data_IF_202048548076
#
_entry.id   IF_202048548076
#
_cell.length_a   1.000
_cell.length_b   1.000
_cell.length_c   1.000
_cell.angle_alpha   90.00
_cell.angle_beta   90.00
_cell.angle_gamma   90.00
#
_symmetry.space_group_name_H-M   'P 1'
#
loop_
_entity.id
_entity.type
_entity.pdbx_description
1 polymer ?
#
# COMPACT_ATOMS: atom_id res chain seq x y z
N UNK A 1 24.83 5.93 10.58
CA UNK A 1 24.92 5.58 8.99
C UNK A 1 25.04 3.96 9.35
N UNK A 2 24.15 3.14 8.62
CA UNK A 2 23.73 1.51 7.94
C UNK A 2 25.42 1.61 7.57
N UNK A 3 26.28 0.90 7.97
CA UNK A 3 27.15 0.72 6.76
C UNK A 3 26.97 0.09 5.43
N UNK A 4 26.82 0.29 4.21
CA UNK A 4 26.06 -0.98 3.12
C UNK A 4 27.62 -1.03 2.54
N UNK A 5 27.85 -2.30 2.05
CA UNK A 5 28.86 -2.96 1.40
C UNK A 5 28.48 -2.62 0.17
N UNK A 6 29.11 -0.95 -0.57
CA UNK A 6 28.82 -1.49 -2.06
C UNK A 6 30.08 -1.99 -2.97
N UNK A 7 29.65 -2.54 -3.97
CA UNK A 7 30.28 -3.37 -4.91
C UNK A 7 31.41 -2.08 -5.91
N UNK A 8 32.51 -2.38 -6.22
CA UNK A 8 33.33 -0.91 -6.57
C UNK A 8 32.93 -0.58 -7.83
N UNK A 9 32.55 -1.10 -8.75
CA UNK A 9 31.58 -0.80 -9.59
C UNK A 9 30.29 -0.70 -9.98
N UNK A 10 29.75 -0.29 -8.71
CA UNK A 10 28.92 0.35 -8.42
C UNK A 10 28.37 1.65 -8.85
N UNK A 11 27.86 2.34 -9.84
CA UNK A 11 27.38 3.60 -10.05
C UNK A 11 26.18 4.08 -10.03
N UNK A 12 25.80 5.06 -8.82
CA UNK A 12 24.23 5.16 -9.05
C UNK A 12 23.60 6.39 -9.79
N UNK A 13 22.89 5.93 -10.79
CA UNK A 13 22.40 7.07 -12.01
C UNK A 13 21.20 7.45 -11.60
N UNK A 14 20.72 7.71 -10.11
CA UNK A 14 19.73 8.29 -9.98
C UNK A 14 18.26 7.26 -9.25
N UNK A 15 17.19 8.00 -9.21
CA UNK A 15 16.15 6.82 -8.62
C UNK A 15 15.01 7.46 -9.71
N UNK A 16 14.06 6.61 -9.88
CA UNK A 16 12.68 7.02 -10.34
C UNK A 16 11.66 6.33 -9.80
N UNK A 17 10.94 6.88 -9.78
CA UNK A 17 9.66 6.74 -9.04
C UNK A 17 8.30 6.19 -10.43
N UNK A 18 7.74 4.88 -9.99
CA UNK A 18 6.83 4.59 -10.76
C UNK A 18 5.82 4.56 -10.32
N UNK A 19 4.70 5.14 -10.89
CA UNK A 19 2.78 5.59 -11.12
C UNK A 19 2.15 4.11 -11.26
N UNK A 20 1.20 3.53 -10.95
CA UNK A 20 0.57 2.54 -11.62
C UNK A 20 -1.01 2.46 -11.22
N UNK A 21 -2.15 1.88 -12.00
CA UNK A 21 -2.93 1.76 -11.76
C UNK A 21 -2.99 0.87 -12.38
N UNK A 22 -4.04 -0.52 -11.50
CA UNK A 22 -4.00 -1.79 -12.49
C UNK A 22 -6.17 -2.15 -12.64
N UNK A 23 -6.21 -2.20 -13.99
CA UNK A 23 -7.58 -3.36 -13.55
C UNK A 23 -7.88 -4.03 -13.48
N UNK A 24 -8.53 -4.47 -12.40
CA UNK A 24 -8.33 -5.64 -11.76
C UNK A 24 -9.28 -6.66 -12.72
N UNK A 25 -10.07 -6.26 -13.39
CA UNK A 25 -10.84 -7.50 -14.36
C UNK A 25 -10.33 -7.34 -15.60
N UNK A 26 -9.59 -6.65 -16.01
CA UNK A 26 -8.59 -7.44 -17.74
C UNK A 26 -7.14 -7.30 -17.30
N UNK A 27 -6.79 -7.21 -16.13
CA UNK A 27 -5.58 -6.80 -15.83
C UNK A 27 -4.52 -5.84 -16.73
N UNK A 28 -4.91 -5.26 -16.98
CA UNK A 28 -4.49 -3.76 -17.84
C UNK A 28 -3.65 -3.10 -16.43
N UNK A 29 -3.04 -2.01 -16.93
CA UNK A 29 -2.07 -1.44 -16.53
C UNK A 29 -2.09 -0.09 -17.18
N UNK A 30 -2.25 1.10 -16.40
CA UNK A 30 -2.05 2.30 -16.57
C UNK A 30 -0.80 2.80 -15.78
N UNK A 31 0.36 3.04 -16.57
CA UNK A 31 1.37 3.42 -15.93
C UNK A 31 2.69 4.62 -16.28
N UNK A 32 3.44 5.16 -15.39
CA UNK A 32 4.01 5.91 -15.55
C UNK A 32 5.10 6.22 -14.61
N UNK A 33 6.36 6.58 -15.12
CA UNK A 33 7.56 6.74 -14.73
C UNK A 33 8.12 7.68 -14.50
N UNK A 34 8.59 8.51 -13.32
CA UNK A 34 9.12 9.62 -13.24
C UNK A 34 10.03 9.94 -12.47
N UNK A 35 10.90 11.01 -11.85
CA UNK A 35 12.02 11.29 -11.02
C UNK A 35 11.60 11.43 -9.92
N UNK A 36 10.41 11.68 -9.29
CA UNK A 36 10.08 11.51 -8.07
C UNK A 36 8.64 10.95 -7.99
N UNK A 37 8.31 11.45 -6.31
CA UNK A 37 7.40 11.10 -6.07
C UNK A 37 6.27 12.13 -5.40
N UNK A 38 6.42 13.09 -5.88
CA UNK A 38 5.85 14.44 -5.18
C UNK A 38 4.20 15.15 -5.33
N UNK A 39 3.71 15.65 -4.68
CA UNK A 39 2.26 15.49 -4.60
C UNK A 39 2.17 15.89 -6.07
N UNK A 40 2.47 17.06 -6.78
CA UNK A 40 2.22 17.34 -8.23
C UNK A 40 2.15 16.36 -9.09
N UNK A 41 3.14 15.54 -8.88
CA UNK A 41 3.59 14.54 -9.92
C UNK A 41 2.60 13.46 -9.76
N UNK A 42 1.93 13.20 -8.65
CA UNK A 42 0.55 12.12 -8.41
C UNK A 42 -0.21 12.86 -9.04
N UNK A 43 -0.35 13.99 -9.02
CA UNK A 43 -2.07 14.71 -9.50
C UNK A 43 -2.07 14.65 -10.58
N UNK A 44 -0.72 15.10 -11.66
CA UNK A 44 -0.93 14.54 -13.11
C UNK A 44 -1.03 13.47 -13.46
N UNK A 45 -0.14 12.42 -12.98
CA UNK A 45 -0.38 11.02 -13.34
C UNK A 45 -1.88 10.87 -13.23
N UNK A 46 -2.59 10.75 -11.89
CA UNK A 46 -3.52 10.32 -11.73
C UNK A 46 -4.77 11.28 -13.29
N UNK A 47 -4.35 12.74 -13.04
CA UNK A 47 -5.05 13.04 -13.87
C UNK A 47 -5.20 12.56 -15.68
N UNK A 48 -3.86 12.11 -15.97
CA UNK A 48 -3.80 11.48 -16.96
C UNK A 48 -4.68 10.33 -17.11
N UNK A 49 -4.00 9.46 -16.07
CA UNK A 49 -4.80 8.07 -16.38
C UNK A 49 -5.91 8.11 -16.63
N UNK A 50 -7.23 9.48 -15.42
CA UNK A 50 -8.57 9.43 -15.30
C UNK A 50 -9.22 9.67 -16.76
N UNK A 51 -8.56 10.83 -17.66
CA UNK A 51 -8.70 11.35 -18.90
C UNK A 51 -8.63 10.33 -19.86
N UNK A 52 -8.07 9.26 -19.85
CA UNK A 52 -7.82 8.22 -20.82
C UNK A 52 -9.36 7.16 -20.11
N UNK A 53 -9.69 7.54 -19.58
CA UNK A 53 -11.15 6.53 -19.06
C UNK A 53 -12.15 7.06 -19.59
N UNK A 54 -12.70 6.65 -20.56
CA UNK A 54 -13.72 7.29 -21.37
C UNK A 54 -15.76 6.60 -20.91
N UNK A 55 -15.67 6.56 -19.88
CA UNK A 55 -16.82 5.45 -19.28
C UNK A 55 -17.62 6.74 -18.56
N UNK A 56 -18.95 7.00 -18.56
CA UNK A 56 -19.25 7.88 -17.13
C UNK A 56 -19.84 7.60 -16.01
N UNK A 57 -19.13 6.39 -15.65
CA UNK A 57 -19.70 4.57 -14.71
C UNK A 57 -18.54 5.39 -13.63
N UNK A 58 -19.24 5.11 -12.11
CA UNK A 58 -18.29 5.14 -10.79
C UNK A 58 -17.10 4.59 -11.34
N UNK A 59 -15.46 5.37 -10.94
CA UNK A 59 -14.38 4.67 -10.63
C UNK A 59 -14.42 4.26 -9.20
N UNK A 60 -13.82 3.33 -9.15
CA UNK A 60 -13.66 2.60 -8.06
C UNK A 60 -12.50 2.49 -7.61
N UNK A 61 -11.12 3.02 -6.74
CA UNK A 61 -9.85 3.13 -7.03
C UNK A 61 -9.48 2.61 -5.55
N UNK A 62 -8.87 1.47 -5.05
CA UNK A 62 -8.22 1.43 -4.40
C UNK A 62 -6.62 1.59 -3.73
N UNK A 63 -6.76 2.09 -3.00
CA UNK A 63 -5.34 2.81 -2.07
C UNK A 63 -4.53 2.68 -1.20
N UNK A 64 -3.32 2.30 -0.80
CA UNK A 64 -3.02 2.79 0.09
C UNK A 64 -2.99 4.35 1.32
N UNK A 65 -2.65 4.47 1.99
CA UNK A 65 -2.78 5.50 3.36
C UNK A 65 -1.55 6.61 3.07
N UNK A 66 -0.86 6.63 1.85
CA UNK A 66 -0.23 7.62 1.61
C UNK A 66 -0.73 9.13 1.55
N UNK A 67 0.21 9.95 2.49
CA UNK A 67 -0.12 11.24 2.34
C UNK A 67 -0.25 12.19 1.36
N UNK A 68 0.05 11.97 -0.04
CA UNK A 68 -0.51 12.22 -1.38
C UNK A 68 -1.64 11.74 -1.41
N UNK A 69 -2.20 10.81 -1.42
CA UNK A 69 -3.84 10.04 -1.66
C UNK A 69 -5.09 10.57 -0.70
N UNK A 70 -4.72 11.39 0.45
CA UNK A 70 -5.54 11.92 1.34
C UNK A 70 -5.48 13.22 1.80
N UNK A 71 -4.55 14.09 1.10
CA UNK A 71 -4.27 15.33 0.46
C UNK A 71 -5.55 16.08 0.34
N UNK A 72 -6.08 17.69 0.36
CA UNK A 72 -6.28 18.23 0.29
C UNK A 72 -6.68 18.65 -1.64
N UNK A 73 -5.31 18.74 -1.90
CA UNK A 73 -5.35 19.27 -3.47
C UNK A 73 -5.86 17.89 -4.29
N UNK A 74 -5.57 16.52 -3.77
CA UNK A 74 -6.17 15.52 -4.12
C UNK A 74 -7.55 15.16 -4.35
N UNK A 75 -8.37 16.02 -3.25
CA UNK A 75 -9.49 16.27 -2.90
C UNK A 75 -10.59 17.06 -4.57
N UNK A 76 -9.16 18.22 -4.49
CA UNK A 76 -9.87 18.95 -5.20
C UNK A 76 -9.72 18.19 -6.60
N UNK A 77 -8.74 17.96 -7.18
CA UNK A 77 -9.00 16.96 -8.49
C UNK A 77 -9.84 15.59 -8.29
N UNK A 78 -9.68 15.06 -7.81
CA UNK A 78 -11.95 14.33 -7.60
C UNK A 78 -12.49 14.82 -7.59
N UNK A 79 -13.11 16.01 -7.37
CA UNK A 79 -13.99 16.72 -7.52
C UNK A 79 -14.07 17.39 -8.74
N UNK A 80 -13.03 17.92 -9.22
CA UNK A 80 -12.91 18.26 -10.70
C UNK A 80 -13.26 17.50 -12.09
N UNK A 81 -12.42 16.08 -11.91
CA UNK A 81 -12.77 14.84 -12.36
C UNK A 81 -14.39 14.29 -12.59
N UNK A 82 -14.75 14.41 -11.36
CA UNK A 82 -16.27 14.27 -11.04
C UNK A 82 -17.22 14.86 -11.32
N UNK A 83 -16.51 16.34 -11.70
CA UNK A 83 -17.90 17.41 -12.11
C UNK A 83 -18.61 17.88 -11.07
N UNK A 84 -18.19 17.75 -10.09
CA UNK A 84 -18.82 18.43 -8.32
C UNK A 84 -17.77 19.69 -8.10
N UNK A 85 -18.69 20.35 -7.31
CA UNK A 85 -17.46 21.90 -6.79
C UNK A 85 -17.03 20.39 -5.39
N UNK A 86 -15.91 21.08 -4.91
CA UNK A 86 -15.25 20.06 -4.07
C UNK A 86 -15.53 21.53 -2.43
N UNK A 87 -15.65 20.44 -1.36
CA UNK A 87 -16.24 21.08 -0.19
C UNK A 87 -14.69 22.11 -0.09
N UNK A 88 -14.85 23.57 0.81
CA UNK A 88 -14.10 24.39 1.17
C UNK A 88 -13.15 23.41 2.09
N UNK A 89 -11.99 23.46 1.81
CA UNK A 89 -10.35 23.38 3.20
C UNK A 89 -10.80 23.73 4.41
N UNK A 90 -11.67 24.55 5.15
CA UNK A 90 -12.08 24.71 6.63
C UNK A 90 -13.08 22.83 6.62
N UNK A 91 -13.87 22.36 5.77
CA UNK A 91 -14.64 21.65 6.10
C UNK A 91 -13.73 20.36 5.84
N UNK A 92 -12.60 19.78 4.93
CA UNK A 92 -11.78 18.91 4.91
C UNK A 92 -10.19 19.41 5.36
N UNK A 93 -10.65 20.09 6.54
CA UNK A 93 -9.47 20.47 7.38
C UNK A 93 -8.90 19.28 7.72
N UNK A 94 -9.28 18.03 8.48
CA UNK A 94 -8.24 16.62 8.99
C UNK A 94 -8.35 16.03 7.72
N UNK A 95 -7.51 15.25 8.17
CA UNK A 95 -7.59 13.57 6.90
C UNK A 95 -8.37 12.72 7.29
N UNK A 96 -9.12 12.36 8.53
CA UNK A 96 -10.28 11.44 8.62
C UNK A 96 -11.18 12.35 7.88
N UNK A 97 -11.94 13.37 7.71
CA UNK A 97 -12.58 14.04 6.90
C UNK A 97 -12.36 13.96 5.08
N UNK A 98 -10.86 14.02 4.82
CA UNK A 98 -10.69 13.91 3.25
C UNK A 98 -11.07 12.42 3.37
N UNK A 99 -10.01 11.51 3.60
CA UNK A 99 -10.68 10.36 3.66
C UNK A 99 -12.02 9.66 3.20
N UNK A 100 -12.77 10.09 4.48
CA UNK A 100 -14.15 9.82 4.48
C UNK A 100 -15.15 10.76 3.49
N UNK A 101 -14.79 12.01 3.13
CA UNK A 101 -15.22 12.67 2.02
C UNK A 101 -14.42 11.39 0.23
N UNK A 102 -13.51 11.27 0.30
CA UNK A 102 -13.02 10.28 -0.79
C UNK A 102 -13.46 9.02 -1.07
N UNK A 103 -13.85 8.69 -0.04
CA UNK A 103 -14.12 7.24 0.37
C UNK A 103 -16.10 7.29 -0.12
N UNK A 104 -17.07 8.34 -0.42
CA UNK A 104 -17.75 8.78 -0.39
C UNK A 104 -18.73 8.12 -1.85
N UNK A 105 -19.81 7.55 -1.99
CA UNK A 105 -20.32 7.64 -3.35
C UNK A 105 -20.91 8.66 -4.29
N UNK A 106 -20.82 9.92 -3.45
CA UNK A 106 -21.89 11.16 -3.87
C UNK A 106 -21.16 11.47 -4.98
N UNK A 107 -20.24 11.28 -5.45
CA UNK A 107 -19.24 11.60 -7.15
C UNK A 107 -18.54 10.35 -7.60
N UNK A 108 -18.12 10.37 -8.84
CA UNK A 108 -17.70 9.84 -9.88
C UNK A 108 -16.80 8.99 -8.94
N UNK A 109 -15.65 9.54 -8.97
CA UNK A 109 -14.61 8.90 -8.44
C UNK A 109 -14.32 8.42 -6.82
N UNK A 110 -14.50 7.01 -6.35
CA UNK A 110 -14.76 6.57 -4.85
C UNK A 110 -13.43 5.49 -4.77
N UNK A 111 -12.27 6.44 -3.79
CA UNK A 111 -11.18 5.78 -2.59
C UNK A 111 -11.54 4.79 -1.53
N UNK A 112 -11.19 3.74 -2.03
CA UNK A 112 -10.88 2.77 -0.62
C UNK A 112 -9.59 3.08 -0.37
N UNK A 113 -9.41 3.13 0.65
CA UNK A 113 -8.22 3.09 1.89
C UNK A 113 -8.18 1.98 2.03
N UNK A 114 -6.58 1.07 2.14
CA UNK A 114 -6.58 -0.09 2.70
C UNK A 114 -6.27 0.13 4.02
N UNK A 115 -6.53 -0.64 4.96
CA UNK A 115 -6.24 -0.58 6.33
C UNK A 115 -5.14 -0.20 6.70
N UNK A 116 -4.97 0.86 7.44
CA UNK A 116 -3.41 0.92 8.37
C UNK A 116 -1.94 0.13 7.86
N UNK A 117 -1.27 -0.15 7.57
CA UNK A 117 -0.40 -1.07 7.56
C UNK A 117 -0.67 -2.47 6.21
N UNK A 118 -1.89 -2.40 5.84
CA UNK A 118 -2.39 -3.22 5.03
C UNK A 118 -2.08 -2.64 3.64
N UNK A 119 -1.25 -2.27 3.09
CA UNK A 119 -0.75 -1.78 1.74
C UNK A 119 -0.62 -3.25 0.70
N UNK A 120 0.21 -4.58 1.56
CA UNK A 120 0.25 -5.49 0.87
C UNK A 120 -1.74 -6.52 0.46
N UNK A 121 -2.43 -5.90 0.91
CA UNK A 121 -4.07 -6.06 0.24
C UNK A 121 -4.15 -5.47 -1.39
N UNK A 122 -3.58 -4.38 -1.47
CA UNK A 122 -3.63 -3.70 -2.69
C UNK A 122 -3.07 -4.62 -3.85
N UNK A 123 -3.65 -4.77 -5.16
CA UNK A 123 -3.73 -5.97 -5.71
C UNK A 123 -2.28 -5.23 -6.90
N UNK A 124 -2.10 -4.07 -7.20
CA UNK A 124 -1.23 -3.61 -7.72
C UNK A 124 0.34 -4.23 -7.05
N UNK A 125 0.28 -4.55 -5.29
CA UNK A 125 1.72 -5.31 -5.58
C UNK A 125 1.84 -6.34 -5.99
N UNK A 126 1.36 -7.20 -6.22
CA UNK A 126 1.50 -8.18 -7.24
C UNK A 126 2.07 -8.09 -8.33
N UNK A 127 1.32 -7.16 -9.28
CA UNK A 127 2.00 -6.28 -10.28
C UNK A 127 3.35 -6.07 -10.26
N UNK A 128 3.76 -5.39 -8.87
CA UNK A 128 5.42 -4.47 -8.66
C UNK A 128 6.33 -5.51 -8.65
N UNK A 129 5.21 -6.66 -7.84
CA UNK A 129 6.78 -7.72 -7.94
C UNK A 129 6.99 -8.71 -9.07
N UNK A 130 5.78 -9.31 -10.12
CA UNK A 130 5.70 -9.18 -11.54
C UNK A 130 7.00 -8.28 -12.36
N UNK A 131 6.73 -7.28 -12.52
CA UNK A 131 7.59 -5.89 -13.07
C UNK A 131 9.10 -6.51 -12.34
N UNK A 132 9.21 -6.09 -10.92
CA UNK A 132 10.32 -6.27 -10.24
C UNK A 132 11.22 -7.29 -10.92
N UNK A 133 10.41 -8.72 -10.43
CA UNK A 133 11.22 -9.68 -11.32
C UNK A 133 11.80 -9.82 -12.34
N UNK A 134 11.23 -8.97 -13.56
CA UNK A 134 10.86 -8.71 -15.04
C UNK A 134 12.14 -7.86 -15.26
N UNK A 135 11.96 -6.68 -14.91
CA UNK A 135 12.74 -5.17 -15.28
C UNK A 135 14.04 -4.66 -14.12
N UNK A 136 13.38 -4.87 -13.00
CA UNK A 136 14.79 -4.81 -11.96
C UNK A 136 15.98 -5.70 -11.56
N UNK A 137 16.24 -6.74 -12.12
CA UNK A 137 17.13 -7.54 -12.49
C UNK A 137 18.62 -7.51 -13.22
N UNK A 138 18.51 -6.62 -13.81
CA UNK A 138 19.52 -5.90 -14.90
C UNK A 138 20.02 -4.26 -14.28
N UNK A 139 20.72 -4.00 -14.63
CA UNK A 139 21.37 -2.55 -14.24
C UNK A 139 21.69 -1.96 -15.58
N UNK A 140 21.04 -0.67 -15.38
CA UNK A 140 20.70 0.40 -16.09
C UNK A 140 22.03 1.79 -16.07
N UNK A 141 22.25 1.70 -17.39
CA UNK A 141 23.29 3.21 -17.66
C UNK A 141 22.83 4.35 -17.20
N UNK A 142 21.37 4.65 -17.32
CA UNK A 142 20.71 6.34 -16.93
C UNK A 142 19.52 5.80 -16.64
N UNK A 143 18.78 6.84 -15.98
CA UNK A 143 17.60 6.72 -16.15
C UNK A 143 16.68 6.51 -16.90
N UNK A 144 17.12 6.94 -18.25
CA UNK A 144 16.60 7.05 -19.22
C UNK A 144 16.00 5.60 -19.92
N UNK A 145 17.10 5.01 -19.99
CA UNK A 145 17.49 3.58 -20.26
C UNK A 145 16.54 2.64 -19.42
N UNK A 146 16.41 2.83 -17.88
CA UNK A 146 15.82 2.54 -17.19
C UNK A 146 13.70 2.65 -17.85
N UNK A 147 14.18 3.98 -17.78
CA UNK A 147 12.28 4.51 -18.04
C UNK A 147 12.28 3.65 -19.71
N UNK A 148 13.03 3.44 -20.58
CA UNK A 148 12.85 3.07 -21.52
C UNK A 148 12.19 1.33 -21.50
N UNK A 149 13.39 0.69 -20.77
CA UNK A 149 12.93 -0.74 -20.67
C UNK A 149 11.32 -0.68 -20.22
N UNK A 150 11.23 -0.08 -19.12
CA UNK A 150 9.69 0.20 -18.35
C UNK A 150 8.75 0.29 -18.77
N UNK A 151 8.84 1.36 -20.07
CA UNK A 151 7.83 1.47 -20.79
C UNK A 151 7.55 0.58 -22.24
N UNK A 152 8.50 -0.10 -22.19
CA UNK A 152 8.22 -1.82 -23.24
C UNK A 152 7.81 -2.54 -22.50
N UNK A 153 8.05 -2.78 -21.58
CA UNK A 153 7.42 -3.87 -20.49
C UNK A 153 6.36 -3.82 -20.08
N UNK A 154 5.75 -2.24 -19.93
CA UNK A 154 4.28 -2.17 -19.47
C UNK A 154 3.21 -1.90 -21.15
N UNK A 155 4.02 -1.89 -22.11
CA UNK A 155 3.41 -2.17 -23.85
C UNK A 155 3.16 -3.73 -23.20
N UNK A 156 4.49 -4.34 -23.62
CA UNK A 156 4.15 -5.85 -23.46
C UNK A 156 3.23 -6.37 -22.64
N UNK A 157 3.27 -5.85 -21.35
CA UNK A 157 2.15 -6.71 -20.55
C UNK A 157 0.92 -6.42 -21.09
N UNK A 158 0.38 -4.60 -21.22
CA UNK A 158 -1.03 -4.46 -21.80
C UNK A 158 -1.68 -5.45 -23.46
N UNK A 159 -0.97 -5.76 -24.06
CA UNK A 159 -0.69 -6.20 -25.52
C UNK A 159 -0.75 -7.86 -24.89
N UNK A 160 0.09 -8.55 -24.47
CA UNK A 160 0.57 -10.15 -24.43
C UNK A 160 -0.04 -10.60 -22.59
N UNK A 161 0.61 -10.08 -21.92
CA UNK A 161 0.60 -10.51 -20.23
C UNK A 161 -0.87 -10.07 -19.53
N UNK A 162 -1.87 -9.13 -19.80
CA UNK A 162 -2.78 -8.75 -19.26
C UNK A 162 -3.85 -10.02 -19.11
N UNK A 163 -4.05 -10.20 -17.70
CA UNK A 163 -5.35 -11.17 -18.09
C UNK A 163 -5.73 -10.42 -16.23
N UNK A 164 -7.36 -11.00 -16.24
CA UNK A 164 -8.07 -10.86 -15.25
C UNK A 164 -7.45 -11.33 -13.77
N UNK A 165 -7.30 -10.26 -12.75
CA UNK A 165 -6.89 -10.83 -11.31
C UNK A 165 -7.86 -10.96 -10.46
N UNK A 166 -7.73 -12.31 -10.17
CA UNK A 166 -9.00 -12.93 -8.88
C UNK A 166 -8.79 -12.27 -7.71
N UNK A 167 -9.32 -11.34 -7.33
CA UNK A 167 -9.46 -11.47 -5.50
C UNK A 167 -9.82 -12.65 -4.94
N UNK A 168 -9.03 -13.31 -4.23
CA UNK A 168 -9.45 -14.04 -3.56
C UNK A 168 -9.41 -13.84 -1.81
N UNK A 169 -8.96 -13.10 -1.60
CA UNK A 169 -8.78 -12.65 -0.34
C UNK A 169 -10.35 -12.11 0.41
N UNK A 170 -10.04 -12.98 1.42
CA UNK A 170 -11.80 -12.85 2.34
C UNK A 170 -11.74 -12.65 3.51
N UNK A 171 -10.08 -12.31 4.21
CA UNK A 171 -10.07 -12.07 5.60
C UNK A 171 -9.66 -12.76 6.64
N UNK A 172 -10.27 -14.50 6.17
CA UNK A 172 -10.52 -15.55 7.04
C UNK A 172 -8.65 -16.04 7.23
N UNK A 173 -8.53 -16.26 8.81
CA UNK A 173 -7.07 -16.77 9.27
C UNK A 173 -6.46 -15.25 9.74
N UNK A 174 -7.06 -13.74 8.91
CA UNK A 174 -6.24 -12.94 9.36
C UNK A 174 -5.82 -12.87 11.34
N UNK A 175 -6.63 -12.82 11.89
CA UNK A 175 -6.76 -12.78 13.11
C UNK A 175 -5.91 -13.64 14.00
N UNK A 176 -6.10 -14.85 13.60
CA UNK A 176 -4.71 -16.12 13.95
C UNK A 176 -3.35 -15.59 13.58
N UNK A 177 -3.39 -15.21 11.99
CA UNK A 177 -2.37 -14.49 11.81
C UNK A 177 -1.06 -13.91 12.34
N UNK A 178 -2.11 -12.95 12.65
CA UNK A 178 -1.87 -11.24 13.88
C UNK A 178 -1.09 -12.04 15.12
N UNK A 179 -1.77 -12.56 15.58
CA UNK A 179 -1.56 -13.48 17.33
C UNK A 179 -0.32 -13.81 16.73
N UNK A 180 -0.24 -14.93 15.87
CA UNK A 180 0.82 -15.34 15.62
C UNK A 180 2.14 -14.71 15.41
N UNK A 181 1.64 -13.49 14.50
CA UNK A 181 2.87 -12.30 13.69
C UNK A 181 3.37 -11.95 15.66
N UNK A 182 2.46 -11.75 16.13
CA UNK A 182 2.83 -10.60 17.32
C UNK A 182 4.06 -11.35 18.27
N UNK A 183 3.56 -13.00 18.84
CA UNK A 183 4.21 -13.81 19.50
C UNK A 183 5.48 -14.05 19.02
N UNK A 184 5.78 -13.95 17.38
CA UNK A 184 6.68 -14.42 16.71
C UNK A 184 7.59 -12.80 17.17
N UNK A 185 7.72 -12.04 17.01
CA UNK A 185 8.23 -10.73 17.50
C UNK A 185 8.74 -10.53 18.86
N UNK A 186 8.16 -10.67 19.95
CA UNK A 186 7.84 -11.15 21.07
C UNK A 186 9.22 -11.82 21.39
N UNK A 187 8.98 -13.02 21.07
CA UNK A 187 9.87 -14.01 21.08
C UNK A 187 11.02 -13.49 19.97
N UNK A 188 11.41 -13.26 18.93
CA UNK A 188 12.41 -12.56 18.40
C UNK A 188 13.15 -11.58 18.48
N UNK A 189 12.35 -10.31 19.16
CA UNK A 189 12.75 -9.09 18.68
C UNK A 189 12.41 -8.56 20.01
N UNK A 190 11.92 -9.00 21.59
CA UNK A 190 11.42 -8.30 22.56
C UNK A 190 12.38 -6.90 22.89
N UNK A 191 13.60 -7.12 22.89
CA UNK A 191 14.57 -5.63 23.77
C UNK A 191 14.75 -4.99 22.63
N UNK A 192 14.31 -4.83 21.08
CA UNK A 192 14.33 -3.90 20.36
C UNK A 192 13.40 -3.02 20.40
N UNK A 193 12.36 -3.65 20.66
CA UNK A 193 10.50 -2.98 20.08
C UNK A 193 10.54 -1.81 20.67
N UNK A 194 10.11 -1.03 19.97
CA UNK A 194 10.08 0.25 20.77
C UNK A 194 8.66 0.94 21.37
N UNK A 195 8.48 1.52 22.18
CA UNK A 195 7.52 1.84 23.20
C UNK A 195 6.14 1.55 22.81
N UNK A 196 6.30 2.80 21.73
CA UNK A 196 4.90 3.15 20.80
C UNK A 196 4.03 2.01 20.00
N UNK A 197 5.45 1.07 19.35
CA UNK A 197 4.78 -0.25 19.03
C UNK A 197 4.35 -1.14 19.39
N UNK A 198 4.82 -1.48 20.87
CA UNK A 198 4.22 -2.38 21.85
C UNK A 198 2.97 -2.36 22.05
N UNK A 199 2.59 -0.71 22.62
CA UNK A 199 1.86 -0.12 22.81
C UNK A 199 0.62 -0.44 21.80
N UNK A 200 0.41 -0.07 20.83
CA UNK A 200 0.02 -0.43 19.55
C UNK A 200 -0.66 -1.94 19.36
N UNK A 201 1.00 -2.59 19.67
CA UNK A 201 0.48 -4.49 19.08
C UNK A 201 -0.24 -4.78 20.35
N UNK A 202 -0.41 -4.33 21.56
CA UNK A 202 -1.36 -4.87 23.17
C UNK A 202 -2.49 -4.27 22.24
N UNK A 203 -2.77 -3.08 22.21
CA UNK A 203 -4.16 -2.36 21.90
C UNK A 203 -4.63 -3.19 20.72
N UNK A 204 -4.24 -3.70 19.68
CA UNK A 204 -4.62 -5.12 19.07
C UNK A 204 -4.89 -6.19 19.23
N UNK A 205 -4.10 -6.83 19.88
CA UNK A 205 -3.98 -7.88 21.19
C UNK A 205 -5.16 -7.62 21.64
N UNK A 206 -5.92 -7.00 22.37
CA UNK A 206 -7.00 -6.69 23.16
C UNK A 206 -8.13 -6.70 22.48
N UNK A 207 -7.96 -5.94 21.37
CA UNK A 207 -9.33 -5.97 20.50
C UNK A 207 -9.78 -7.32 19.45
N UNK A 208 -8.79 -7.99 19.05
CA UNK A 208 -8.92 -9.16 18.72
C UNK A 208 -9.23 -10.15 19.78
N UNK A 209 -8.89 -10.07 20.81
CA UNK A 209 -9.30 -11.13 21.84
C UNK A 209 -10.87 -10.96 22.64
N UNK A 210 -11.28 -9.56 22.73
CA UNK A 210 -12.72 -8.78 23.36
C UNK A 210 -13.67 -9.64 21.86
N UNK A 211 -13.22 -9.21 20.69
CA UNK A 211 -14.25 -8.90 19.69
C UNK A 211 -14.29 -9.89 18.20
N UNK A 212 -12.78 -10.81 18.54
CA UNK A 212 -12.80 -11.96 17.54
C UNK A 212 -11.82 -13.25 18.16
N UNK A 213 -12.25 -13.53 19.52
CA UNK A 213 -11.68 -14.56 20.26
C UNK A 213 -11.99 -15.86 19.29
N UNK A 214 -12.81 -16.18 18.91
CA UNK A 214 -12.89 -17.51 18.44
C UNK A 214 -12.71 -17.83 16.87
N UNK A 215 -12.53 -16.00 16.01
CA UNK A 215 -11.55 -16.52 15.13
C UNK A 215 -10.01 -16.88 15.37
N UNK A 216 -9.06 -17.49 16.39
CA UNK A 216 -8.28 -17.51 17.16
C UNK A 216 -8.10 -18.66 17.69
N UNK A 217 -7.28 -20.11 17.79
CA UNK A 217 -7.59 -20.76 17.77
C UNK A 217 -6.77 -21.05 19.47
N UNK A 218 -7.44 -21.72 20.29
CA UNK A 218 -6.97 -21.66 21.58
C UNK A 218 -5.71 -22.01 22.09
N UNK A 219 -4.74 -22.91 20.78
CA UNK A 219 -3.06 -22.63 20.84
C UNK A 219 -2.48 -21.84 20.53
N UNK A 220 -3.04 -21.17 19.64
CA UNK A 220 -2.42 -19.65 19.29
C UNK A 220 -2.29 -19.10 20.60
N UNK A 221 -3.83 -18.69 21.62
CA UNK A 221 -3.71 -17.76 22.34
C UNK A 221 -2.59 -18.23 23.47
N UNK A 222 -2.20 -19.43 23.63
CA UNK A 222 -1.66 -19.73 24.50
C UNK A 222 -0.52 -19.80 24.34
N UNK A 223 0.18 -19.89 23.26
CA UNK A 223 1.73 -20.14 22.59
C UNK A 223 1.94 -18.39 22.73
N UNK A 224 1.09 -17.21 22.65
CA UNK A 224 1.27 -16.01 23.13
C UNK A 224 1.79 -15.73 24.59
N UNK A 225 0.56 -16.49 25.39
CA UNK A 225 0.61 -16.39 26.81
C UNK A 225 1.79 -16.95 26.82
N UNK A 226 2.45 -18.17 27.04
CA UNK A 226 3.66 -18.71 26.44
C UNK A 226 4.90 -17.87 26.58
N UNK A 227 4.96 -17.38 25.42
CA UNK A 227 5.99 -16.17 24.90
C UNK A 227 5.80 -14.73 25.91
N UNK A 228 4.85 -14.69 26.48
CA UNK A 228 5.18 -13.22 27.22
C UNK A 228 5.81 -13.47 28.52
N UNK A 229 5.25 -14.53 28.89
CA UNK A 229 5.17 -14.91 30.43
C UNK A 229 7.27 -15.38 30.08
N UNK A 230 7.78 -15.90 29.48
CA UNK A 230 8.86 -16.46 29.16
C UNK A 230 9.74 -15.11 29.38
N UNK A 231 9.10 -13.81 28.60
CA UNK A 231 10.09 -12.65 28.05
C UNK A 231 10.00 -11.80 29.52
N UNK A 232 8.44 -11.95 30.39
CA UNK A 232 8.91 -11.17 31.55
C UNK A 232 9.53 -11.86 32.89
N UNK A 233 9.69 -12.76 32.96
CA UNK A 233 10.54 -14.15 33.81
C UNK A 233 12.49 -13.73 33.32
N UNK A 234 12.22 -13.42 32.20
CA UNK A 234 13.63 -12.71 31.69
C UNK A 234 14.41 -11.49 31.99
N UNK A 235 13.00 -10.06 32.23
CA UNK A 235 13.61 -9.12 32.62
C UNK A 235 13.38 -8.95 34.02
N UNK A 236 12.96 -9.78 34.55
CA UNK A 236 12.55 -9.58 35.92
C UNK A 236 13.80 -10.08 36.85
N UNK A 237 14.74 -10.89 36.41
CA UNK A 237 15.85 -11.40 37.08
C UNK A 237 16.97 -10.19 36.58
#
# INVERSE_FOLDING_TARGET
MKKRLEEFEYIRNGTMDVFAFLNYANGKIYAECHGDHKKATFLEVFRNHVSNIHTIEPLHYVMDNLSTHNCYAFCQLVAELSGIDCPPEKELNKQAKRVEWLNSDTKRIVIHFTPFHGSWLNLIEIWFGIMGAKVLNESFCSPESFKKAFDSYVDEWNSLLAHPFRWSYDGKGLHEKTVKRFTKMVLSKGEQLELSFISKSLSLMVNIFENYFEKVSSSTWQHLIDAVSLRYESISK
#
